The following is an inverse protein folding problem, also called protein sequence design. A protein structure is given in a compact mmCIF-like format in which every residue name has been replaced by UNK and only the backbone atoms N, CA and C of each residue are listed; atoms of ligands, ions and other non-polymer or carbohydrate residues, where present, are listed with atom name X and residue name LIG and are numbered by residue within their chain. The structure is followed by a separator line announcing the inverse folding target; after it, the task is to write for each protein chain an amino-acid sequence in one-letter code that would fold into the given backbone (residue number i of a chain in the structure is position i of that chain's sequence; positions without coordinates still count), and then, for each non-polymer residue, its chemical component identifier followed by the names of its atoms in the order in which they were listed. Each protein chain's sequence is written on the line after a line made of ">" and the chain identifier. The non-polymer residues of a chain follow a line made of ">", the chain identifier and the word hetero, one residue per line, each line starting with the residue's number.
data_IF_675173372973
#
_entry.id   IF_675173372973
#
_cell.length_a   1.000
_cell.length_b   1.000
_cell.length_c   1.000
_cell.angle_alpha   90.00
_cell.angle_beta   90.00
_cell.angle_gamma   90.00
#
_symmetry.space_group_name_H-M   'P 1'
#
loop_
_entity.id
_entity.type
_entity.pdbx_description
1 polymer ?
#
# COMPACT_ATOMS: atom_id res chain seq x y z
N UNK A 1 -8.42 -21.49 -7.16
CA UNK A 1 -6.99 -22.48 -7.34
C UNK A 1 -6.31 -21.77 -6.22
N UNK A 2 -5.35 -22.80 -5.84
CA UNK A 2 -4.10 -22.12 -4.52
C UNK A 2 -3.14 -21.25 -5.58
N UNK A 3 -2.48 -19.93 -5.25
CA UNK A 3 -1.16 -19.51 -5.88
C UNK A 3 -0.09 -20.82 -6.21
N UNK A 4 0.17 -21.40 -5.09
CA UNK A 4 1.56 -22.12 -5.87
C UNK A 4 0.74 -23.20 -6.86
N UNK A 5 -0.24 -23.76 -7.16
CA UNK A 5 -0.86 -24.93 -8.94
C UNK A 5 -0.52 -23.34 -9.65
N UNK A 6 -0.96 -22.15 -9.47
CA UNK A 6 -0.97 -20.93 -10.55
C UNK A 6 0.37 -20.20 -10.94
N UNK A 7 1.32 -20.41 -9.77
CA UNK A 7 3.03 -20.54 -9.70
C UNK A 7 3.46 -21.20 -10.51
N UNK A 8 3.49 -22.70 -10.02
CA UNK A 8 3.85 -23.47 -11.05
C UNK A 8 3.24 -23.85 -12.16
N UNK A 9 2.51 -23.75 -12.73
CA UNK A 9 1.53 -23.27 -13.66
C UNK A 9 2.12 -22.49 -14.77
N UNK A 10 2.38 -21.19 -14.49
CA UNK A 10 2.56 -19.77 -14.94
C UNK A 10 4.57 -20.55 -15.05
N UNK A 11 5.05 -20.68 -14.21
CA UNK A 11 6.40 -21.49 -14.63
C UNK A 11 6.61 -22.32 -15.78
N UNK A 12 5.68 -23.22 -15.90
CA UNK A 12 5.75 -23.74 -17.26
C UNK A 12 5.94 -23.42 -18.37
N UNK A 13 4.57 -22.58 -18.46
CA UNK A 13 4.04 -22.19 -19.63
C UNK A 13 3.42 -20.26 -19.37
N UNK A 14 4.24 -19.16 -19.44
CA UNK A 14 4.05 -17.97 -18.44
C UNK A 14 2.77 -17.80 -19.69
N UNK A 15 1.87 -17.40 -19.49
CA UNK A 15 0.37 -16.89 -19.80
C UNK A 15 -0.24 -15.69 -19.34
N UNK A 16 -0.67 -14.75 -20.32
CA UNK A 16 -1.17 -13.82 -20.03
C UNK A 16 -2.08 -13.89 -18.92
N UNK A 17 -3.22 -14.96 -19.44
CA UNK A 17 -4.27 -15.46 -18.27
C UNK A 17 -3.88 -15.85 -16.69
N UNK A 18 -2.49 -16.50 -16.81
CA UNK A 18 -2.00 -16.94 -15.49
C UNK A 18 -1.05 -15.98 -14.78
N UNK A 19 -0.51 -15.01 -15.47
CA UNK A 19 -0.36 -13.83 -14.91
C UNK A 19 -1.52 -13.50 -14.48
N UNK A 20 -2.52 -12.75 -15.16
CA UNK A 20 -3.13 -11.90 -14.91
C UNK A 20 -4.12 -12.55 -13.02
N UNK A 21 -4.03 -14.00 -13.23
CA UNK A 21 -4.71 -14.23 -11.87
C UNK A 21 -4.03 -14.66 -10.66
N UNK A 22 -2.42 -14.46 -11.10
CA UNK A 22 -1.75 -13.96 -9.64
C UNK A 22 -1.70 -12.41 -9.27
N UNK A 23 -1.84 -11.77 -10.25
CA UNK A 23 -1.80 -10.27 -10.00
C UNK A 23 -3.35 -10.43 -9.00
N UNK A 24 -4.43 -10.73 -9.71
CA UNK A 24 -5.85 -10.93 -8.67
C UNK A 24 -5.78 -11.29 -7.53
N UNK A 25 -4.53 -12.17 -7.53
CA UNK A 25 -4.34 -12.18 -6.00
C UNK A 25 -3.08 -11.68 -4.80
N UNK A 26 -2.99 -10.38 -5.71
CA UNK A 26 -2.42 -9.28 -5.19
C UNK A 26 -0.86 -9.45 -5.75
N UNK A 27 -0.22 -10.32 -6.44
CA UNK A 27 1.06 -10.84 -6.78
C UNK A 27 1.40 -9.64 -8.05
N UNK A 28 1.28 -8.72 -7.68
CA UNK A 28 1.96 -7.20 -9.14
C UNK A 28 3.02 -7.32 -9.16
N UNK A 29 3.30 -7.44 -10.72
CA UNK A 29 4.30 -7.44 -11.99
C UNK A 29 4.96 -6.05 -11.04
N UNK A 30 6.25 -5.96 -11.39
CA UNK A 30 7.44 -4.53 -11.01
C UNK A 30 7.44 -4.12 -12.35
N UNK A 31 8.00 -2.64 -12.12
CA UNK A 31 8.42 -1.97 -13.64
C UNK A 31 9.52 -2.65 -14.23
N UNK A 32 9.49 -3.29 -15.40
CA UNK A 32 10.59 -3.66 -15.87
C UNK A 32 10.89 -5.12 -16.04
N UNK A 33 9.67 -5.81 -15.03
CA UNK A 33 9.74 -7.26 -14.88
C UNK A 33 9.10 -7.73 -16.19
N UNK A 34 10.05 -9.21 -16.87
CA UNK A 34 10.01 -10.06 -17.61
C UNK A 34 9.02 -11.41 -17.15
N UNK A 35 8.73 -12.17 -17.91
CA UNK A 35 7.95 -13.19 -17.22
C UNK A 35 8.54 -14.00 -16.41
N UNK A 36 10.06 -14.07 -16.92
CA UNK A 36 10.52 -14.93 -15.81
C UNK A 36 11.64 -14.82 -14.66
N UNK A 37 11.48 -13.17 -14.65
CA UNK A 37 12.16 -12.60 -13.88
C UNK A 37 10.68 -12.44 -12.62
N UNK A 38 9.23 -12.30 -12.81
CA UNK A 38 8.42 -12.72 -12.32
C UNK A 38 8.25 -13.56 -11.54
N UNK A 39 8.00 -15.05 -12.05
CA UNK A 39 8.24 -16.47 -11.97
C UNK A 39 9.19 -16.60 -10.77
N UNK A 40 10.22 -16.11 -10.85
CA UNK A 40 11.60 -16.33 -9.82
C UNK A 40 10.88 -15.21 -8.69
N UNK A 41 10.60 -14.45 -8.85
CA UNK A 41 9.96 -13.07 -7.29
C UNK A 41 9.32 -14.32 -6.77
N UNK A 42 8.41 -14.36 -7.43
CA UNK A 42 7.03 -15.19 -6.52
C UNK A 42 7.42 -16.52 -5.99
N UNK A 43 8.26 -17.29 -6.62
CA UNK A 43 9.41 -18.72 -6.17
C UNK A 43 9.71 -17.97 -4.71
N UNK A 44 10.58 -17.15 -5.13
CA UNK A 44 11.45 -17.16 -4.08
C UNK A 44 10.69 -16.21 -2.60
N UNK A 45 9.19 -15.64 -2.92
CA UNK A 45 8.19 -15.18 -1.71
C UNK A 45 8.00 -16.91 -1.18
N UNK A 46 7.82 -17.23 -2.28
CA UNK A 46 6.73 -18.78 -1.52
C UNK A 46 8.18 -19.30 -0.60
N UNK A 47 9.09 -19.80 -1.26
CA UNK A 47 10.03 -19.97 -0.11
C UNK A 47 10.19 -19.32 1.13
N UNK A 48 10.40 -18.24 0.85
CA UNK A 48 10.24 -17.22 2.92
C UNK A 48 9.07 -18.01 3.41
N UNK A 49 7.69 -17.70 2.52
CA UNK A 49 6.56 -18.18 3.78
C UNK A 49 6.51 -19.51 4.10
N UNK A 50 7.44 -20.65 3.12
CA UNK A 50 7.25 -21.32 3.53
C UNK A 50 8.51 -22.24 5.37
N UNK A 51 9.68 -21.59 4.59
CA UNK A 51 10.80 -21.54 5.48
C UNK A 51 9.89 -20.51 7.14
N UNK A 52 9.78 -19.27 6.68
CA UNK A 52 8.91 -18.86 8.04
C UNK A 52 8.03 -19.62 8.60
N UNK A 53 6.91 -20.55 8.21
CA UNK A 53 6.05 -21.19 8.56
C UNK A 53 6.52 -22.37 9.00
N UNK A 54 7.19 -22.94 8.35
CA UNK A 54 8.34 -24.07 9.01
C UNK A 54 8.80 -24.19 10.25
N UNK A 55 9.88 -22.62 10.34
CA UNK A 55 10.60 -22.23 11.71
C UNK A 55 9.37 -22.23 12.85
N UNK A 56 8.20 -21.28 12.72
CA UNK A 56 7.53 -20.90 13.45
C UNK A 56 6.71 -22.01 13.68
N UNK A 57 6.60 -23.09 13.34
CA UNK A 57 5.81 -23.76 13.64
C UNK A 57 6.64 -25.19 14.93
N UNK A 58 7.83 -24.99 14.35
CA UNK A 58 9.07 -25.84 15.36
C UNK A 58 9.30 -24.61 16.54
N UNK A 59 9.63 -23.80 16.36
CA UNK A 59 10.06 -22.60 17.71
C UNK A 59 8.50 -22.26 18.42
N UNK A 60 8.12 -22.17 17.67
CA UNK A 60 6.20 -21.87 18.03
C UNK A 60 6.43 -20.34 18.35
N UNK A 61 7.30 -19.24 18.84
CA UNK A 61 7.52 -18.27 18.95
C UNK A 61 8.75 -17.83 18.18
N UNK A 62 8.53 -16.56 17.45
CA UNK A 62 9.75 -15.91 17.08
C UNK A 62 9.40 -14.60 17.27
N UNK A 63 10.80 -13.59 16.72
CA UNK A 63 11.10 -12.18 16.50
C UNK A 63 11.40 -11.95 14.89
N UNK A 64 10.66 -11.45 14.22
CA UNK A 64 10.75 -11.84 13.11
C UNK A 64 11.22 -9.99 12.20
N UNK A 65 10.94 -9.22 13.45
CA UNK A 65 11.91 -7.86 13.49
C UNK A 65 12.22 -7.51 14.72
N UNK A 66 13.14 -6.33 15.34
CA UNK A 66 13.37 -6.35 16.25
C UNK A 66 12.41 -5.73 16.99
N UNK A 67 11.86 -6.60 18.16
CA UNK A 67 10.92 -6.15 19.26
C UNK A 67 9.91 -6.31 19.00
N UNK A 68 9.26 -6.89 17.59
CA UNK A 68 7.90 -7.81 17.36
C UNK A 68 7.87 -9.28 17.24
N UNK A 69 7.47 -9.84 18.66
CA UNK A 69 6.98 -11.22 18.79
C UNK A 69 5.75 -11.63 18.40
N UNK A 70 5.98 -12.62 17.77
CA UNK A 70 4.69 -13.34 16.61
C UNK A 70 4.68 -14.95 17.55
N UNK A 71 3.63 -15.34 17.55
CA UNK A 71 3.79 -17.14 18.14
C UNK A 71 2.61 -17.88 17.58
N UNK A 72 2.64 -18.66 16.70
CA UNK A 72 2.34 -19.56 15.95
C UNK A 72 0.51 -19.60 16.31
N UNK A 73 0.21 -19.40 17.79
CA UNK A 73 -1.46 -19.65 18.19
C UNK A 73 -2.19 -18.25 17.79
N UNK A 74 -1.21 -17.26 17.65
CA UNK A 74 -2.06 -16.14 17.26
C UNK A 74 -1.91 -15.48 15.50
N UNK A 75 -1.95 -16.43 14.78
CA UNK A 75 -2.21 -16.48 13.29
C UNK A 75 -3.25 -15.92 13.22
N UNK A 76 -3.40 -14.69 12.03
CA UNK A 76 -4.49 -14.17 11.84
C UNK A 76 -5.48 -15.26 11.25
N UNK A 77 -7.02 -15.81 11.46
CA UNK A 77 -7.86 -16.46 11.00
C UNK A 77 -7.89 -15.95 9.18
N UNK A 78 -7.89 -17.14 8.44
CA UNK A 78 -8.51 -16.83 7.12
C UNK A 78 -9.82 -15.65 6.48
N UNK A 79 -10.61 -15.93 7.58
CA UNK A 79 -11.88 -15.61 7.70
C UNK A 79 -12.13 -13.57 8.14
N UNK A 80 -11.10 -13.75 8.62
CA UNK A 80 -10.37 -12.19 9.26
C UNK A 80 -9.59 -11.44 7.66
N UNK A 81 -8.95 -12.21 7.25
CA UNK A 81 -8.44 -11.49 6.19
C UNK A 81 -9.39 -11.32 4.80
N UNK A 82 -10.25 -12.30 5.05
CA UNK A 82 -11.66 -12.21 4.07
C UNK A 82 -12.56 -10.86 4.13
N UNK A 83 -12.66 -10.45 5.20
CA UNK A 83 -13.34 -9.07 5.74
C UNK A 83 -12.46 -8.10 4.57
N UNK A 84 -11.58 -7.73 4.59
CA UNK A 84 -10.38 -6.80 3.73
C UNK A 84 -10.83 -6.99 2.10
N UNK A 85 -11.28 -8.22 1.61
CA UNK A 85 -11.22 -8.55 0.25
C UNK A 85 -12.20 -8.02 -0.73
N UNK A 86 -13.51 -7.79 0.20
CA UNK A 86 -14.42 -7.58 -0.77
C UNK A 86 -14.04 -5.86 -1.05
N UNK A 87 -13.11 -5.48 0.12
CA UNK A 87 -12.90 -3.50 0.01
C UNK A 87 -11.80 -3.69 -1.55
N UNK A 88 -11.06 -4.53 -1.22
CA UNK A 88 -9.64 -4.59 -1.91
C UNK A 88 -10.41 -4.48 -3.42
N UNK A 89 -11.29 -5.97 -3.75
CA UNK A 89 -11.47 -6.19 -4.73
C UNK A 89 -12.51 -5.14 -5.37
N UNK A 90 -12.89 -4.68 -4.79
CA UNK A 90 -13.90 -3.13 -5.12
C UNK A 90 -13.15 -2.04 -5.62
N UNK A 91 -12.28 -1.76 -4.97
CA UNK A 91 -11.30 -0.38 -5.46
C UNK A 91 -10.38 -1.09 -6.10
N UNK A 92 -8.97 -2.28 -6.08
CA UNK A 92 -8.56 -2.34 -7.45
C UNK A 92 -8.64 -3.84 -7.93
N UNK A 93 -9.60 -4.53 -7.29
CA UNK A 93 -9.59 -5.65 -8.59
C UNK A 93 -8.79 -7.12 -8.13
N UNK A 94 -8.32 -6.47 -6.58
CA UNK A 94 -7.10 -7.83 -5.83
C UNK A 94 -8.01 -8.03 -4.77
N UNK A 95 -7.11 -9.70 -4.40
CA UNK A 95 -7.74 -10.28 -3.31
C UNK A 95 -6.25 -11.42 -2.70
N UNK A 96 -5.36 -10.62 -1.70
CA UNK A 96 -4.61 -11.28 -0.61
C UNK A 96 -5.07 -11.89 0.35
N UNK A 97 -4.75 -13.60 0.08
CA UNK A 97 -4.67 -14.63 0.66
C UNK A 97 -3.39 -15.48 1.31
N UNK A 98 -2.44 -15.21 0.69
CA UNK A 98 -1.07 -15.60 0.72
C UNK A 98 -0.11 -15.08 1.90
N UNK A 99 -0.42 -14.15 2.54
CA UNK A 99 -0.17 -13.41 3.41
C UNK A 99 0.08 -14.07 4.62
N UNK A 100 1.08 -14.42 5.10
CA UNK A 100 0.92 -14.68 6.68
C UNK A 100 0.63 -13.23 7.84
N UNK A 101 -0.27 -13.48 8.40
CA UNK A 101 -1.13 -12.10 9.59
C UNK A 101 -0.79 -13.23 10.83
N UNK A 102 -0.30 -11.51 11.72
CA UNK A 102 -0.11 -12.01 13.37
C UNK A 102 -0.73 -11.10 14.11
N UNK A 103 -1.61 -11.54 15.13
CA UNK A 103 -1.78 -10.94 16.37
C UNK A 103 -0.24 -10.92 17.15
N UNK A 104 0.23 -9.47 17.38
CA UNK A 104 1.94 -9.92 18.05
C UNK A 104 1.41 -9.68 20.27
N UNK A 105 2.46 -10.52 20.14
CA UNK A 105 2.53 -10.80 21.74
C UNK A 105 2.95 -9.88 22.20
N UNK A 106 4.14 -8.95 21.42
CA UNK A 106 4.70 -7.73 21.84
C UNK A 106 5.16 -6.94 20.24
N UNK A 107 4.65 -5.57 20.61
CA UNK A 107 5.82 -4.86 18.98
C UNK A 107 5.00 -3.60 18.88
N UNK A 108 4.02 -3.92 18.81
CA UNK A 108 3.10 -2.72 18.60
C UNK A 108 3.19 -1.32 19.46
N UNK A 109 3.48 -0.02 19.54
CA UNK A 109 2.65 0.83 20.34
C UNK A 109 1.66 0.97 20.89
N UNK A 110 1.11 2.00 21.79
CA UNK A 110 0.02 2.36 22.70
C UNK A 110 -1.40 2.72 21.47
N UNK A 111 -0.47 3.54 20.63
CA UNK A 111 -1.24 4.26 19.10
C UNK A 111 -1.58 3.18 17.69
N UNK A 112 -0.64 2.27 17.88
CA UNK A 112 -0.55 1.67 16.41
C UNK A 112 -1.95 0.77 16.38
N UNK A 113 -2.05 0.79 15.58
CA UNK A 113 -3.41 -0.06 15.03
C UNK A 113 -3.14 -1.38 14.25
N UNK A 114 -1.61 -1.36 13.44
CA UNK A 114 -1.07 -2.23 12.40
C UNK A 114 0.20 -2.15 12.06
N UNK A 115 0.65 -2.52 11.58
CA UNK A 115 1.92 -2.65 9.76
C UNK A 115 2.07 -3.28 9.37
N UNK A 116 2.03 -3.44 8.15
CA UNK A 116 3.22 -4.58 7.47
C UNK A 116 4.20 -4.56 7.20
N UNK A 117 5.02 -5.61 7.41
CA UNK A 117 6.24 -5.49 7.49
C UNK A 117 6.79 -5.89 5.66
N UNK A 118 7.26 -5.65 5.17
CA UNK A 118 8.03 -5.45 3.54
C UNK A 118 9.07 -6.75 3.53
N UNK A 119 8.55 -7.41 2.57
CA UNK A 119 9.79 -8.66 2.22
C UNK A 119 11.25 -8.41 2.56
N UNK A 120 12.36 -8.67 3.44
CA UNK A 120 13.28 -8.31 4.29
C UNK A 120 14.02 -9.53 3.18
N UNK A 121 15.57 -9.60 3.24
CA UNK A 121 16.04 -10.51 2.64
C UNK A 121 15.87 -12.21 3.35
N UNK A 122 15.54 -12.83 4.31
CA UNK A 122 15.47 -13.55 5.17
C UNK A 122 13.55 -13.74 5.51
N UNK A 123 12.78 -12.66 5.29
CA UNK A 123 11.55 -12.68 5.99
C UNK A 123 10.30 -12.49 5.14
N UNK A 124 9.31 -12.63 5.06
CA UNK A 124 8.46 -12.63 3.84
C UNK A 124 7.69 -11.45 4.38
N UNK A 125 7.30 -11.14 3.06
CA UNK A 125 5.83 -10.39 3.85
C UNK A 125 5.10 -10.96 4.58
N UNK A 126 4.64 -9.67 6.10
CA UNK A 126 3.98 -9.92 7.15
C UNK A 126 3.17 -8.96 7.15
N UNK A 127 1.64 -9.37 7.67
CA UNK A 127 0.63 -7.94 8.08
C UNK A 127 0.30 -8.62 9.87
N UNK A 128 0.90 -7.40 10.34
CA UNK A 128 0.49 -7.14 11.66
C UNK A 128 -0.50 -6.41 12.52
N UNK A 129 -1.41 -7.33 13.13
CA UNK A 129 -2.35 -6.15 13.65
C UNK A 129 -2.83 -6.44 15.10
N UNK A 130 -2.82 -4.94 15.60
CA UNK A 130 -3.00 -5.54 17.37
C UNK A 130 -4.28 -6.48 18.39
N UNK A 131 -3.37 -7.08 18.49
CA UNK A 131 -3.80 -8.13 19.40
C UNK A 131 -5.55 -8.03 19.88
N UNK A 132 -5.91 -6.62 20.13
CA UNK A 132 -7.52 -6.48 20.37
C UNK A 132 -8.35 -6.69 19.56
N UNK A 133 -7.89 -6.92 17.90
CA UNK A 133 -8.68 -6.97 17.07
C UNK A 133 -9.12 -8.43 16.55
N UNK A 134 -8.73 -9.45 17.66
CA UNK A 134 -8.85 -11.00 17.54
C UNK A 134 -10.25 -11.18 18.24
N UNK A 135 -10.60 -9.87 18.99
CA UNK A 135 -12.13 -10.26 19.73
C UNK A 135 -12.81 -9.26 19.46
N UNK A 136 -12.06 -7.76 18.97
CA UNK A 136 -12.78 -6.45 18.76
C UNK A 136 -12.73 -6.09 17.34
N UNK A 137 -13.96 -5.86 16.41
CA UNK A 137 -13.89 -5.31 15.71
C UNK A 137 -13.10 -3.77 15.33
N UNK A 138 -13.15 -2.91 16.39
CA UNK A 138 -12.58 -1.39 16.39
C UNK A 138 -11.57 -1.25 17.45
N UNK A 139 -10.75 -0.90 17.29
CA UNK A 139 -9.58 -0.26 18.23
C UNK A 139 -10.00 0.99 17.69
N UNK A 140 -9.85 2.31 18.68
CA UNK A 140 -9.67 3.67 18.62
C UNK A 140 -11.09 4.12 17.78
N UNK A 141 -10.27 4.73 16.46
CA UNK A 141 -10.81 5.10 15.05
C UNK A 141 -10.73 4.30 14.04
N UNK A 142 -10.07 3.17 14.51
CA UNK A 142 -9.66 2.24 13.48
C UNK A 142 -10.79 1.17 13.28
N UNK A 143 -11.07 0.55 12.74
CA UNK A 143 -11.89 -0.83 11.88
C UNK A 143 -10.54 -1.30 11.34
N UNK A 144 -11.01 -3.06 11.85
CA UNK A 144 -10.43 -4.43 11.64
C UNK A 144 -10.22 -4.41 10.04
N UNK A 145 -11.26 -3.87 9.33
CA UNK A 145 -11.63 -4.05 8.13
C UNK A 145 -10.05 -2.93 7.49
N UNK A 146 -10.34 -2.06 7.81
CA UNK A 146 -10.18 -0.93 7.18
C UNK A 146 -8.37 -1.42 7.12
N UNK A 147 -8.10 -0.99 8.62
CA UNK A 147 -6.96 -1.53 8.71
C UNK A 147 -6.54 -3.05 7.71
N UNK A 148 -6.95 -3.79 7.68
CA UNK A 148 -6.64 -5.19 7.10
C UNK A 148 -5.98 -4.63 5.79
N UNK A 149 -7.26 -4.29 4.86
CA UNK A 149 -7.21 -3.53 3.65
C UNK A 149 -6.32 -2.61 3.41
N UNK A 150 -5.74 -1.68 4.42
CA UNK A 150 -4.96 -0.55 4.07
C UNK A 150 -3.49 -1.30 3.87
N UNK A 151 -2.97 -2.09 4.75
CA UNK A 151 -2.04 -3.10 4.53
C UNK A 151 -1.89 -4.14 3.60
N UNK A 152 -3.24 -4.39 3.22
CA UNK A 152 -2.56 -5.51 1.80
C UNK A 152 -2.62 -4.46 0.85
N UNK A 153 -3.03 -3.32 1.04
CA UNK A 153 -2.54 -2.18 -0.15
C UNK A 153 -1.20 -2.41 -0.13
N UNK A 154 -0.42 -1.88 0.57
CA UNK A 154 0.82 -2.08 0.48
C UNK A 154 1.78 -3.60 0.51
N UNK A 155 1.12 -4.28 0.68
CA UNK A 155 2.08 -5.59 0.57
C UNK A 155 1.55 -6.09 -0.70
N UNK A 156 0.72 -5.65 -1.97
CA UNK A 156 0.46 -6.10 -3.01
C UNK A 156 1.28 -4.88 -4.31
N UNK A 157 1.74 -3.71 -3.53
CA UNK A 157 2.03 -2.69 -4.31
C UNK A 157 3.50 -2.51 -3.80
N UNK A 158 4.15 -3.30 -3.26
CA UNK A 158 5.80 -2.96 -2.90
C UNK A 158 6.63 -3.87 -3.87
N UNK A 159 6.12 -4.44 -4.82
CA UNK A 159 6.49 -4.81 -5.89
C UNK A 159 7.23 -3.16 -6.92
N UNK A 160 6.41 -2.33 -6.46
CA UNK A 160 6.49 -1.14 -7.80
C UNK A 160 7.64 0.14 -6.98
N UNK A 161 7.88 -0.46 -5.72
CA UNK A 161 9.36 0.17 -5.18
C UNK A 161 8.50 1.91 -5.41
N UNK A 162 7.69 2.51 -5.07
CA UNK A 162 7.42 3.66 -5.48
C UNK A 162 6.25 4.11 -4.13
N UNK A 163 6.84 5.44 -3.54
CA UNK A 163 6.10 5.71 -2.13
C UNK A 163 5.34 7.30 -2.64
N UNK A 164 5.19 7.43 -3.77
CA UNK A 164 4.72 8.90 -3.86
C UNK A 164 3.20 8.93 -3.11
N UNK A 165 2.41 7.87 -4.22
CA UNK A 165 1.11 7.76 -4.29
C UNK A 165 0.51 6.64 -3.13
N UNK A 166 1.44 5.64 -2.40
CA UNK A 166 1.57 4.28 -1.99
C UNK A 166 0.38 4.79 -0.86
N UNK A 167 0.41 5.82 0.16
CA UNK A 167 -0.33 5.96 1.36
C UNK A 167 -1.89 6.72 0.81
N UNK A 168 -1.94 7.57 -0.63
CA UNK A 168 -3.23 7.30 -1.14
C UNK A 168 -4.04 6.49 -1.63
N UNK A 169 -3.52 4.79 -1.74
CA UNK A 169 -4.22 3.89 -2.43
C UNK A 169 -4.56 3.55 -1.18
N UNK A 170 -3.60 3.36 -0.05
CA UNK A 170 -4.05 2.69 1.13
C UNK A 170 -5.11 3.07 1.97
N UNK A 171 -5.00 4.69 1.98
CA UNK A 171 -5.99 5.55 2.36
C UNK A 171 -7.27 5.61 1.82
N UNK A 172 -7.48 5.74 0.65
CA UNK A 172 -8.55 5.99 -0.54
C UNK A 172 -9.49 4.79 -0.16
N UNK A 173 -9.25 3.93 0.44
CA UNK A 173 -10.21 2.88 1.00
C UNK A 173 -10.99 2.95 2.44
N UNK A 174 -10.28 3.70 2.94
CA UNK A 174 -11.15 3.71 4.06
C UNK A 174 -12.51 4.88 4.39
N UNK A 175 -13.36 4.10 5.61
CA UNK A 175 -14.78 4.81 5.61
C UNK A 175 -14.73 6.04 5.88
N UNK A 176 -13.64 6.75 6.21
CA UNK A 176 -13.32 7.62 6.88
C UNK A 176 -12.95 8.92 5.78
N UNK A 177 -13.80 10.23 5.55
CA UNK A 177 -13.43 10.95 4.29
C UNK A 177 -12.45 11.89 5.06
N UNK A 178 -12.25 11.97 6.15
CA UNK A 178 -11.13 12.96 6.86
C UNK A 178 -9.55 11.93 6.43
N UNK A 179 -9.71 10.41 6.59
CA UNK A 179 -8.29 9.83 6.12
C UNK A 179 -8.18 9.57 4.87
N UNK A 180 -9.23 9.13 4.06
CA UNK A 180 -9.36 9.02 2.77
C UNK A 180 -8.81 10.88 2.23
N UNK A 181 -9.11 11.78 2.58
CA UNK A 181 -8.26 13.18 2.11
C UNK A 181 -6.91 13.45 2.98
N UNK A 182 -6.61 13.32 4.19
CA UNK A 182 -5.14 13.65 5.05
C UNK A 182 -4.45 12.67 5.44
N UNK A 183 -4.75 11.00 4.91
CA UNK A 183 -3.83 10.08 5.07
C UNK A 183 -2.86 10.32 4.34
N UNK A 184 -2.84 10.59 3.19
CA UNK A 184 -1.52 10.27 2.18
C UNK A 184 -0.42 11.67 2.57
N UNK A 185 -1.29 12.75 3.60
CA UNK A 185 -0.18 14.06 4.14
C UNK A 185 1.71 13.44 4.91
N UNK A 186 1.66 12.55 5.27
CA UNK A 186 3.13 11.75 5.36
C UNK A 186 3.11 10.48 4.72
N UNK A 187 4.17 10.52 4.15
CA UNK A 187 4.79 9.20 2.80
C UNK A 187 6.14 8.95 3.32
N UNK A 188 6.50 9.83 4.08
CA UNK A 188 7.77 8.97 4.68
C UNK A 188 7.84 9.53 6.32
N UNK A 189 9.12 8.91 7.16
CA UNK A 189 9.35 8.64 8.27
C UNK A 189 10.01 10.05 8.53
N UNK A 190 10.66 10.96 7.73
CA UNK A 190 11.15 12.15 7.41
C UNK A 190 9.94 13.82 7.78
N UNK A 191 8.74 13.11 7.09
CA UNK A 191 7.70 13.99 7.41
C UNK A 191 7.34 14.05 8.63
N UNK A 192 7.07 12.91 9.39
CA UNK A 192 6.77 12.84 10.84
C UNK A 192 7.64 13.49 11.75
N UNK A 193 9.12 13.48 11.16
CA UNK A 193 10.10 13.88 11.43
C UNK A 193 9.87 15.59 12.25
N UNK A 194 9.89 16.11 10.81
CA UNK A 194 10.06 17.68 10.77
C UNK A 194 8.34 18.15 10.60
N UNK A 195 7.36 17.24 10.94
CA UNK A 195 6.03 17.46 11.85
C UNK A 195 6.20 18.08 13.44
N UNK A 196 7.02 16.62 14.07
CA UNK A 196 6.76 16.40 15.64
C UNK A 196 8.54 17.53 16.12
N UNK A 197 9.53 17.65 15.38
CA UNK A 197 10.78 17.96 16.08
C UNK A 197 10.35 19.78 15.86
N UNK A 198 9.58 20.67 15.05
CA UNK A 198 9.30 21.97 15.42
C UNK A 198 8.18 22.30 16.78
N UNK A 199 7.56 21.06 17.15
CA UNK A 199 7.02 21.12 17.80
C UNK A 199 7.03 20.72 19.31
N UNK A 200 7.76 19.68 19.56
CA UNK A 200 9.13 19.72 20.60
C UNK A 200 10.00 20.98 20.69
N UNK A 201 10.49 21.76 19.91
CA UNK A 201 11.43 22.91 20.13
C UNK A 201 10.54 23.88 20.77
N UNK A 202 8.90 24.11 20.38
CA UNK A 202 8.09 24.95 20.57
C UNK A 202 7.75 24.98 22.14
N UNK A 203 7.71 23.13 22.20
CA UNK A 203 7.63 23.51 23.95
C UNK A 203 8.69 23.49 24.76
N UNK A 204 10.34 23.26 24.54
CA UNK A 204 10.84 23.85 25.03
C UNK A 204 11.01 25.17 25.06
N UNK A 205 11.07 25.83 23.92
CA UNK A 205 10.79 27.19 24.09
C UNK A 205 9.92 27.74 25.23
N UNK A 206 8.37 27.46 25.38
CA UNK A 206 7.25 27.47 26.26
C UNK A 206 7.72 27.20 27.51
N UNK A 207 8.41 26.30 27.81
CA UNK A 207 9.25 25.68 29.17
C UNK A 207 10.60 26.85 29.97
N UNK A 208 11.22 27.24 28.73
CA UNK A 208 11.99 28.45 29.28
C UNK A 208 11.75 29.66 29.53
N UNK A 209 10.81 29.87 28.38
CA UNK A 209 10.09 31.40 28.69
C UNK A 209 9.00 31.44 30.18
N UNK A 210 8.76 30.00 30.56
CA UNK A 210 7.59 30.31 31.59
C UNK A 210 8.61 30.31 32.90
N UNK A 211 9.66 29.89 33.01
CA UNK A 211 10.53 29.59 34.35
C UNK A 211 11.95 30.63 34.34
N UNK A 212 12.09 30.60 33.55
CA UNK A 212 14.07 30.89 33.16
C UNK A 212 13.94 32.50 32.21
N UNK A 213 13.32 32.66 31.36
CA UNK A 213 13.62 33.89 30.17
C UNK A 213 11.95 34.36 29.81
N UNK A 214 11.53 34.85 30.12
CA UNK A 214 10.09 35.64 29.64
C UNK A 214 10.06 36.17 28.65
N UNK A 215 11.34 37.11 28.70
CA UNK A 215 11.33 37.95 27.19
C UNK A 215 12.01 37.36 25.86
N UNK A 216 11.97 35.80 26.24
CA UNK A 216 12.19 35.09 24.50
C UNK A 216 10.93 35.51 23.49
N UNK A 217 11.12 35.65 22.55
CA UNK A 217 10.10 35.73 21.45
C UNK A 217 9.99 34.33 21.01
N UNK A 218 8.20 33.98 21.11
CA UNK A 218 7.64 32.72 21.28
C UNK A 218 7.22 32.80 19.57
N UNK A 219 6.52 33.85 19.24
CA UNK A 219 6.39 34.01 17.51
C UNK A 219 7.10 33.36 16.32
N UNK A 220 8.55 33.57 16.33
CA UNK A 220 8.86 32.22 15.51
C UNK A 220 8.87 31.20 15.21
N UNK A 221 8.72 30.74 16.58
CA UNK A 221 8.30 29.26 16.74
C UNK A 221 7.18 28.34 16.51
N UNK A 222 6.47 29.62 16.85
CA UNK A 222 4.87 29.00 16.29
C UNK A 222 4.79 29.63 14.69
N UNK A 223 5.32 29.96 13.87
CA UNK A 223 5.49 30.12 13.05
C UNK A 223 6.62 28.93 11.76
N UNK A 224 7.37 28.33 12.51
CA UNK A 224 8.40 27.50 12.67
C UNK A 224 7.21 26.01 12.87
N UNK A 225 6.37 26.18 13.48
CA UNK A 225 5.86 24.89 14.00
C UNK A 225 4.62 24.54 12.61
N UNK A 226 4.18 25.42 12.52
CA UNK A 226 3.30 25.83 11.08
C UNK A 226 4.10 25.84 10.07
N UNK A 227 4.69 25.48 9.31
CA UNK A 227 5.84 25.78 8.32
C UNK A 227 5.37 24.35 7.46
N UNK A 228 5.44 23.62 8.19
CA UNK A 228 6.20 22.34 7.50
C UNK A 228 4.32 21.12 7.73
N UNK A 229 3.49 21.33 8.75
CA UNK A 229 2.72 20.76 8.42
C UNK A 229 1.44 21.85 7.32
N UNK A 230 1.84 22.65 6.45
CA UNK A 230 0.83 23.30 5.33
C UNK A 230 1.40 23.05 4.34
N UNK A 231 3.13 23.44 4.51
CA UNK A 231 3.38 22.06 3.51
C UNK A 231 3.15 21.21 2.67
N UNK A 232 3.21 20.21 3.79
CA UNK A 232 2.20 18.87 3.81
C UNK A 232 0.82 18.82 2.86
N UNK A 233 0.00 19.92 3.76
CA UNK A 233 -1.56 20.23 3.26
C UNK A 233 -1.30 20.34 1.63
N UNK A 234 -0.27 21.38 1.52
CA UNK A 234 -0.32 21.81 -0.29
C UNK A 234 0.41 20.64 -1.55
N UNK A 235 1.37 19.90 -0.33
CA UNK A 235 1.86 18.92 -1.17
C UNK A 235 0.84 17.59 -1.53
N UNK A 236 0.17 17.42 -0.28
CA UNK A 236 -0.64 16.66 -0.49
C UNK A 236 -2.53 17.11 -1.58
N UNK A 237 -2.18 18.06 -1.18
CA UNK A 237 -3.68 18.35 -2.44
C UNK A 237 -2.86 18.93 -4.19
N UNK A 238 -1.81 18.65 -4.11
CA UNK A 238 -1.09 18.75 -5.63
C UNK A 238 -0.73 17.51 -6.01
N UNK A 239 -1.31 16.43 -5.07
CA UNK A 239 -0.72 15.06 -5.23
C UNK A 239 -2.28 14.33 -5.87
N UNK A 240 -3.05 14.71 -4.55
CA UNK A 240 -4.39 14.58 -5.10
C UNK A 240 -5.02 14.91 -6.71
N UNK A 241 -4.44 16.09 -6.82
CA UNK A 241 -5.13 16.75 -8.04
C UNK A 241 -4.36 16.21 -9.45
N UNK A 242 -3.15 15.87 -9.20
CA UNK A 242 -2.77 15.02 -10.04
C UNK A 242 -3.53 13.64 -10.56
N UNK A 243 -3.64 13.09 -9.08
CA UNK A 243 -3.95 11.59 -8.83
C UNK A 243 -5.56 11.61 -9.91
N UNK A 244 -6.36 12.34 -9.20
CA UNK A 244 -7.64 12.75 -9.47
C UNK A 244 -7.93 12.98 -11.45
N UNK A 245 -7.01 13.91 -12.18
CA UNK A 245 -6.83 14.30 -13.05
C UNK A 245 -6.47 12.65 -13.85
N UNK A 246 -5.66 12.01 -13.69
CA UNK A 246 -4.81 10.71 -14.23
C UNK A 246 -5.92 9.14 -14.26
N UNK A 247 -7.23 9.70 -13.18
CA UNK A 247 -8.23 9.05 -12.99
C UNK A 247 -9.50 9.43 -13.89
N UNK A 248 -9.29 10.53 -13.96
CA UNK A 248 -10.75 11.46 -14.94
C UNK A 248 -10.19 10.76 -16.23
N UNK A 249 -8.68 10.97 -16.87
CA UNK A 249 -8.57 10.65 -17.80
C UNK A 249 -8.07 9.31 -18.64
N UNK A 250 -8.71 8.38 -17.46
CA UNK A 250 -8.59 6.93 -18.07
C UNK A 250 -10.13 6.69 -18.05
N UNK A 251 -11.12 7.45 -17.62
CA UNK A 251 -12.41 6.57 -17.49
C UNK A 251 -13.07 6.55 -19.42
N UNK A 252 -12.48 7.18 -20.07
CA UNK A 252 -12.95 6.67 -21.53
C UNK A 252 -12.22 5.36 -22.05
N UNK A 253 -11.35 4.83 -21.33
CA UNK A 253 -10.70 3.53 -21.15
C UNK A 253 -10.49 2.36 -20.93
N UNK A 254 -11.23 2.71 -19.40
CA UNK A 254 -11.41 1.39 -17.98
C UNK A 254 -12.87 2.09 -17.55
N UNK A 255 -13.77 1.33 -17.20
CA UNK A 255 -14.13 1.17 -16.21
C UNK A 255 -13.99 1.29 -14.62
N UNK A 256 -12.78 0.98 -14.33
CA UNK A 256 -12.05 0.67 -13.17
C UNK A 256 -10.73 1.79 -13.48
N UNK A 257 -10.80 2.84 -13.44
CA UNK A 257 -8.96 3.57 -13.56
C UNK A 257 -8.45 3.58 -12.22
N UNK A 258 -8.89 3.60 -11.33
CA UNK A 258 -8.57 3.17 -9.99
C UNK A 258 -7.73 2.02 -10.03
N UNK A 259 -7.98 0.95 -10.53
CA UNK A 259 -7.36 -0.79 -10.69
C UNK A 259 -6.48 -0.41 -11.59
N UNK A 260 -6.27 0.60 -12.75
CA UNK A 260 -5.19 0.50 -13.47
C UNK A 260 -4.20 1.30 -12.86
N UNK A 261 -4.74 2.37 -12.06
CA UNK A 261 -3.64 3.42 -11.47
C UNK A 261 -3.06 2.85 -10.37
N UNK A 262 -3.28 2.01 -9.42
CA UNK A 262 -3.41 1.03 -8.38
C UNK A 262 -1.98 0.17 -8.85
N UNK A 263 -1.74 0.13 -10.47
CA UNK A 263 -0.39 -0.71 -10.86
C UNK A 263 0.26 0.18 -11.44
N UNK A 264 0.25 1.32 -11.54
CA UNK A 264 1.32 2.06 -12.16
C UNK A 264 2.18 2.84 -10.62
N UNK A 265 3.10 2.99 -11.46
CA UNK A 265 4.16 4.24 -10.66
C UNK A 265 3.84 5.46 -11.10
N UNK A 266 4.59 6.55 -10.09
CA UNK A 266 4.43 7.59 -10.05
C UNK A 266 4.26 8.02 -11.09
N UNK A 267 5.56 8.21 -11.84
CA UNK A 267 5.72 8.75 -13.33
C UNK A 267 4.55 8.63 -14.47
N UNK A 268 3.95 7.07 -14.39
CA UNK A 268 3.49 6.83 -14.92
C UNK A 268 1.53 7.74 -14.77
N UNK A 269 1.66 7.89 -13.28
CA UNK A 269 0.38 8.71 -12.94
C UNK A 269 0.37 9.86 -13.35
N UNK A 270 1.50 11.15 -13.42
CA UNK A 270 1.92 12.43 -13.20
C UNK A 270 1.63 12.32 -15.29
N UNK A 271 2.41 11.59 -16.04
CA UNK A 271 2.38 11.48 -17.14
C UNK A 271 1.03 11.70 -17.94
N UNK A 272 -0.19 10.69 -17.17
CA UNK A 272 -1.70 10.76 -17.02
C UNK A 272 -2.46 12.07 -17.42
N UNK A 273 -2.29 12.44 -15.70
CA UNK A 273 -2.36 13.82 -15.27
C UNK A 273 -2.26 14.93 -16.55
N UNK A 274 -1.04 14.86 -16.78
CA UNK A 274 -0.43 16.04 -17.68
C UNK A 274 -1.15 15.96 -19.07
N UNK A 275 -1.33 13.98 -19.74
CA UNK A 275 -1.81 14.23 -20.45
C UNK A 275 -3.58 14.21 -20.83
N UNK A 276 -3.77 14.80 -19.56
CA UNK A 276 -5.16 14.28 -19.29
C UNK A 276 -6.19 15.53 -20.38
N UNK A 277 -6.12 16.74 -20.52
CA UNK A 277 -6.67 17.67 -21.86
C UNK A 277 -6.63 17.58 -22.91
N UNK A 278 -6.03 16.12 -23.21
CA UNK A 278 -5.81 15.69 -24.56
C UNK A 278 -6.02 14.34 -24.90
N UNK A 279 -6.99 14.21 -25.12
CA UNK A 279 -7.27 12.12 -25.25
C UNK A 279 -6.47 11.52 -26.34
N UNK A 280 -6.12 12.53 -27.16
CA UNK A 280 -4.74 11.69 -28.21
C UNK A 280 -3.89 11.10 -27.60
N UNK A 281 -3.29 12.06 -26.88
CA UNK A 281 -2.29 12.22 -26.10
C UNK A 281 -2.46 10.53 -24.82
N UNK A 282 -3.16 10.70 -24.27
CA UNK A 282 -3.52 9.31 -23.73
C UNK A 282 -3.50 8.48 -24.48
N UNK A 283 -4.46 8.37 -25.04
CA UNK A 283 -4.38 6.57 -26.49
C UNK A 283 -2.82 6.98 -26.52
N UNK A 284 -1.92 7.79 -26.45
CA UNK A 284 -0.33 7.07 -27.70
C UNK A 284 -0.28 7.04 -26.02
N UNK A 285 0.16 7.43 -25.31
CA UNK A 285 0.73 6.75 -23.67
C UNK A 285 0.13 4.97 -23.58
N UNK A 286 -1.17 5.29 -24.19
CA UNK A 286 -1.64 3.39 -23.63
C UNK A 286 -1.40 2.64 -24.61
N UNK A 287 -1.54 2.93 -25.69
CA UNK A 287 -0.75 2.23 -27.21
C UNK A 287 0.55 1.77 -26.73
N UNK A 288 1.25 2.85 -26.61
CA UNK A 288 3.24 2.73 -26.08
C UNK A 288 3.42 1.43 -24.85
N UNK A 289 2.59 1.78 -24.06
CA UNK A 289 2.83 0.80 -22.58
C UNK A 289 2.14 -0.43 -23.01
N UNK A 290 0.97 -0.73 -23.48
CA UNK A 290 0.10 -2.22 -23.63
C UNK A 290 0.79 -3.18 -23.63
N UNK A 291 1.60 -3.27 -24.59
CA UNK A 291 2.69 -4.71 -25.04
C UNK A 291 4.79 -4.15 -24.38
N UNK A 292 4.79 -3.09 -23.49
CA UNK A 292 5.81 -2.72 -23.20
C UNK A 292 6.37 -3.75 -22.47
N UNK A 293 5.39 -3.97 -21.37
CA UNK A 293 6.20 -4.60 -20.28
C UNK A 293 5.08 -6.02 -19.57
N UNK A 294 5.51 -6.57 -18.98
CA UNK A 294 4.07 -7.67 -18.47
C UNK A 294 3.32 -7.12 -17.63
N UNK A 295 3.75 -6.38 -16.49
CA UNK A 295 2.71 -5.19 -15.92
C UNK A 295 1.75 -4.70 -16.40
N UNK A 296 2.28 -4.15 -18.07
CA UNK A 296 1.18 -3.57 -18.67
C UNK A 296 0.13 -4.35 -19.63
N UNK A 297 0.80 -5.55 -19.73
CA UNK A 297 0.43 -6.52 -20.78
C UNK A 297 -1.19 -7.37 -19.35
N UNK A 298 -0.36 -7.00 -18.38
CA UNK A 298 -1.57 -7.78 -17.27
C UNK A 298 -2.22 -6.46 -16.56
N UNK A 299 -2.58 -5.31 -16.94
CA UNK A 299 -2.86 -4.35 -16.64
C UNK A 299 -4.46 -4.05 -17.96
N UNK A 300 -3.62 -4.43 -19.40
CA UNK A 300 -4.57 -4.45 -20.26
C UNK A 300 -5.65 -5.18 -20.34
N UNK A 301 -5.20 -6.47 -20.74
CA UNK A 301 -5.84 -7.85 -19.82
C UNK A 301 -6.97 -7.65 -19.37
N UNK A 302 -6.67 -7.41 -18.02
CA UNK A 302 -7.96 -7.13 -16.57
C UNK A 302 -8.38 -5.70 -17.07
N UNK A 303 -8.57 -4.64 -17.08
CA UNK A 303 -9.15 -3.53 -16.44
C UNK A 303 -9.35 -2.80 -18.47
N UNK A 304 -9.04 -2.86 -19.07
CA UNK A 304 -8.83 -2.01 -20.87
C UNK A 304 -9.85 -2.92 -21.37
N UNK A 305 -9.31 -4.22 -21.58
CA UNK A 305 -10.04 -4.70 -22.93
C UNK A 305 -11.33 -4.70 -22.48
N UNK A 306 -11.40 -4.87 -21.06
CA UNK A 306 -12.91 -5.46 -19.92
C UNK A 306 -14.19 -4.01 -21.15
N UNK A 307 -13.76 -3.49 -21.36
CA UNK A 307 -14.78 -2.07 -21.67
C UNK A 307 -15.61 -2.23 -23.05
N UNK A 308 -14.24 -2.78 -24.14
CA UNK A 308 -14.76 -3.39 -25.19
C UNK A 308 -15.82 -4.39 -25.51
N UNK A 309 -15.75 -5.41 -24.40
CA UNK A 309 -16.70 -6.46 -24.37
C UNK A 309 -18.09 -6.19 -23.73
N UNK A 310 -18.30 -4.92 -22.71
CA UNK A 310 -19.52 -4.71 -22.20
C UNK A 310 -20.41 -3.05 -23.27
N UNK A 311 -19.78 -2.97 -24.48
CA UNK A 311 -20.62 -1.94 -25.12
C UNK A 311 -20.06 -2.47 -26.28
N UNK A 312 -20.15 -4.27 -26.63
CA UNK A 312 -20.73 -4.90 -27.97
C UNK A 312 -22.18 -5.01 -27.97
#
# INVERSE_FOLDING_TARGET
>A
MDWTELLAEFQRNPTIETASALDAQGFLAAPGEDSAAYGKRLQAEELKIRKFKEQLNREKVLEPYQGLIVDSASEIPPEILAESAETTRNAYGFEVRWVPGFFPLKGLGLLWGGCSIGSYEDVPALFIIRRSFEKKRHFFIYSREELTSHELCHVARSPLNDMAYEEHFAYAISHSALRRYSGNCFKSEKDALFFLLPVFLLLAVQILRTFYRPDIPVLPFWILAFVWPVWLLIANAKARKRYFRAENALLPYTVRPQAVLFRCVSEEINAFSEAADDPDSIRKILENKKDSELRWQIIFHRFIKQKDQNHG
#
